data_IF_650587920743
#
_entry.id   IF_650587920743
#
_cell.length_a   1.000
_cell.length_b   1.000
_cell.length_c   1.000
_cell.angle_alpha   90.00
_cell.angle_beta   90.00
_cell.angle_gamma   90.00
#
_symmetry.space_group_name_H-M   'P 1'
#
loop_
_entity.id
_entity.type
_entity.pdbx_description
1 polymer ?
#
# COMPACT_ATOMS: atom_id res chain seq x y z
N UNK A 1 0.52 -0.31 26.52
CA UNK A 1 1.66 0.20 25.84
C UNK A 1 1.68 -0.41 24.37
N UNK A 2 1.39 0.97 23.20
CA UNK A 2 1.52 0.43 22.18
C UNK A 2 3.10 0.44 21.76
N UNK A 3 3.81 0.09 20.56
CA UNK A 3 4.93 -0.17 20.20
C UNK A 3 5.20 0.63 19.15
N UNK A 4 4.17 1.67 18.24
CA UNK A 4 4.17 2.43 17.73
C UNK A 4 4.82 3.54 17.78
N UNK A 5 5.85 3.90 16.05
CA UNK A 5 6.24 5.35 16.60
C UNK A 5 5.98 6.14 15.58
N UNK A 6 5.66 7.19 15.98
CA UNK A 6 4.65 8.42 15.31
C UNK A 6 6.09 9.21 14.82
N UNK A 7 6.65 9.35 13.47
CA UNK A 7 7.87 9.64 12.93
C UNK A 7 7.38 11.27 11.85
N UNK A 8 7.90 11.87 11.89
CA UNK A 8 7.59 12.98 11.06
C UNK A 8 8.48 13.15 10.29
N UNK A 9 8.16 12.29 8.85
CA UNK A 9 9.53 12.57 7.51
C UNK A 9 9.16 13.55 6.52
N UNK A 10 9.83 14.62 6.59
CA UNK A 10 9.24 15.62 5.19
C UNK A 10 9.98 15.14 3.75
N UNK A 11 9.30 14.12 3.29
CA UNK A 11 9.56 13.63 2.39
C UNK A 11 8.77 15.75 1.27
N UNK A 12 9.87 15.87 0.26
CA UNK A 12 9.79 16.91 -0.68
C UNK A 12 10.11 16.07 -2.29
N UNK A 13 8.70 16.49 -3.08
CA UNK A 13 8.58 16.35 -4.12
C UNK A 13 8.23 18.08 -5.14
N UNK A 14 9.17 18.42 -6.32
CA UNK A 14 8.98 19.28 -6.97
C UNK A 14 8.94 18.82 -8.39
N UNK A 15 8.85 19.90 -9.28
CA UNK A 15 8.41 19.44 -10.30
C UNK A 15 9.07 18.91 -11.98
N UNK A 16 10.92 18.36 -11.17
CA UNK A 16 11.50 17.24 -11.31
C UNK A 16 11.15 15.90 -10.96
N UNK A 17 10.53 15.63 -10.34
CA UNK A 17 9.74 14.42 -9.79
C UNK A 17 9.14 13.62 -10.81
N UNK A 18 9.59 12.76 -11.82
CA UNK A 18 8.62 11.98 -13.26
C UNK A 18 7.66 11.37 -12.09
N UNK A 19 6.76 11.36 -13.47
CA UNK A 19 6.13 10.43 -13.11
C UNK A 19 6.09 9.26 -13.31
N UNK A 20 7.10 8.77 -14.44
CA UNK A 20 7.43 7.51 -14.19
C UNK A 20 8.85 7.47 -13.84
N UNK A 21 8.78 6.83 -12.14
CA UNK A 21 9.83 6.95 -11.45
C UNK A 21 10.58 6.20 -11.43
N UNK A 22 9.77 5.01 -12.01
CA UNK A 22 11.20 3.33 -12.09
C UNK A 22 10.39 3.12 -13.40
N UNK A 23 11.57 3.55 -14.62
CA UNK A 23 11.90 3.04 -16.16
C UNK A 23 11.83 2.10 -16.30
N UNK A 24 12.63 1.06 -15.60
CA UNK A 24 13.19 -0.09 -15.80
C UNK A 24 12.22 -0.91 -15.25
N UNK A 25 10.96 -0.77 -14.63
CA UNK A 25 9.96 -1.67 -14.30
C UNK A 25 8.57 -0.67 -14.00
N UNK A 26 8.55 0.05 -15.60
CA UNK A 26 7.16 0.62 -15.97
C UNK A 26 5.40 0.09 -15.23
N UNK A 27 5.42 -0.61 -15.29
CA UNK A 27 4.13 -1.62 -14.53
C UNK A 27 4.86 -1.27 -12.88
N UNK A 28 5.59 -1.61 -12.39
CA UNK A 28 5.70 -0.92 -10.65
C UNK A 28 5.30 -0.02 -10.42
N UNK A 29 6.23 0.98 -11.62
CA UNK A 29 6.06 2.56 -11.23
C UNK A 29 4.35 2.86 -11.42
N UNK A 30 3.72 2.31 -12.30
CA UNK A 30 2.22 2.89 -12.46
C UNK A 30 1.42 2.22 -11.56
N UNK A 31 1.89 1.25 -10.72
CA UNK A 31 1.30 0.71 -9.55
C UNK A 31 1.57 1.58 -8.73
N UNK A 32 2.33 2.04 -8.15
CA UNK A 32 2.85 2.93 -6.83
C UNK A 32 2.62 3.81 -7.01
N UNK A 33 2.16 4.64 -8.51
CA UNK A 33 1.52 5.80 -8.32
C UNK A 33 0.17 5.72 -7.92
N UNK A 34 -0.49 4.78 -8.48
CA UNK A 34 -1.92 4.41 -7.82
C UNK A 34 -2.18 4.26 -6.70
N UNK A 35 -1.07 3.07 -6.00
CA UNK A 35 -0.92 2.89 -4.64
C UNK A 35 -0.66 4.64 -3.74
N UNK A 36 -0.40 5.23 -4.49
CA UNK A 36 -0.49 6.83 -4.01
C UNK A 36 -1.60 7.43 -3.34
N UNK A 37 -2.48 7.66 -4.91
CA UNK A 37 -3.98 8.27 -4.74
C UNK A 37 -4.67 7.16 -4.27
N UNK A 38 -4.36 5.60 -3.95
CA UNK A 38 -5.82 4.99 -2.98
C UNK A 38 -5.25 5.37 -1.52
N UNK A 39 -3.85 5.85 -1.26
CA UNK A 39 -3.53 6.14 -0.08
C UNK A 39 -4.22 7.54 0.64
N UNK A 40 -4.09 8.14 -0.36
CA UNK A 40 -4.91 9.67 -0.15
C UNK A 40 -6.72 9.50 0.19
N UNK A 41 -6.89 8.67 -0.39
CA UNK A 41 -8.51 8.43 -0.16
C UNK A 41 -9.17 7.41 0.82
N UNK A 42 -7.77 6.19 0.84
CA UNK A 42 -8.06 5.48 2.81
C UNK A 42 -7.88 5.96 3.73
N UNK A 43 -6.47 7.11 3.42
CA UNK A 43 -6.38 7.23 4.83
C UNK A 43 -7.57 8.63 5.45
N UNK A 44 -8.02 9.07 4.40
CA UNK A 44 -9.78 9.94 4.94
C UNK A 44 -10.37 9.09 5.84
N UNK A 45 -10.61 7.52 5.28
CA UNK A 45 -11.08 6.58 5.57
C UNK A 45 -11.38 6.18 7.08
N UNK A 46 -9.73 5.83 6.92
CA UNK A 46 -9.68 5.39 7.90
C UNK A 46 -9.53 6.79 9.49
N UNK A 47 -8.84 7.21 8.97
CA UNK A 47 -8.73 8.56 10.12
C UNK A 47 -10.90 8.86 10.90
N UNK A 48 -11.04 8.67 9.55
CA UNK A 48 -12.84 9.11 9.69
C UNK A 48 -13.22 7.90 10.90
N UNK A 49 -13.06 6.71 10.35
CA UNK A 49 -13.77 5.72 11.17
C UNK A 49 -12.85 5.28 12.16
N UNK A 50 -11.55 5.38 12.77
CA UNK A 50 -10.94 4.71 13.79
C UNK A 50 -10.95 6.24 14.88
N UNK A 51 -11.57 7.53 14.40
CA UNK A 51 -12.21 8.60 15.28
C UNK A 51 -13.44 7.77 15.67
N UNK A 52 -14.05 8.07 15.29
CA UNK A 52 -15.50 7.21 15.32
C UNK A 52 -15.50 5.77 16.58
N UNK A 53 -14.33 4.77 15.81
CA UNK A 53 -14.08 3.70 17.18
C UNK A 53 -13.92 4.04 18.30
N UNK A 54 -12.99 4.81 18.44
CA UNK A 54 -12.36 5.37 20.12
C UNK A 54 -13.01 5.39 21.18
N UNK A 55 -13.98 6.22 20.56
CA UNK A 55 -15.22 6.19 22.13
C UNK A 55 -16.14 5.23 22.19
N UNK A 56 -15.60 3.71 21.52
CA UNK A 56 -16.33 3.01 21.78
C UNK A 56 -15.48 1.41 22.14
N UNK A 57 -14.32 2.02 22.35
CA UNK A 57 -13.65 1.22 22.62
C UNK A 57 -13.37 1.22 24.38
N UNK A 58 -13.29 -0.41 24.85
CA UNK A 58 -13.66 -0.36 26.45
C UNK A 58 -12.11 -0.48 27.23
N UNK A 59 -11.03 -1.45 26.37
CA UNK A 59 -9.79 -1.60 26.43
C UNK A 59 -9.13 -0.63 26.12
N UNK A 60 -8.49 0.08 27.26
CA UNK A 60 -7.10 1.31 27.37
C UNK A 60 -6.41 1.17 26.86
N UNK A 61 -5.85 -0.08 26.43
CA UNK A 61 -4.72 -0.52 25.20
C UNK A 61 -4.90 -0.45 23.78
N UNK A 62 -5.91 -0.78 23.67
CA UNK A 62 -6.38 -0.58 22.15
C UNK A 62 -6.82 0.44 21.78
N UNK A 63 -7.67 1.56 22.94
CA UNK A 63 -7.85 2.60 22.69
C UNK A 63 -6.65 3.45 22.38
N UNK A 64 -5.25 3.01 23.06
CA UNK A 64 -4.26 3.93 22.93
C UNK A 64 -3.43 3.27 21.48
N UNK A 65 -3.50 2.35 21.51
CA UNK A 65 -3.30 1.59 19.87
C UNK A 65 -3.78 2.01 18.68
N UNK A 66 -5.23 2.24 18.89
CA UNK A 66 -6.12 3.40 17.99
C UNK A 66 -5.58 4.74 17.26
N UNK A 67 -5.45 5.68 18.76
CA UNK A 67 -4.87 6.73 18.79
C UNK A 67 -3.56 6.59 17.89
N UNK A 68 -2.88 5.84 18.56
CA UNK A 68 -0.98 5.98 17.61
C UNK A 68 -1.13 5.60 16.22
N UNK A 69 -1.80 4.62 15.90
CA UNK A 69 -2.19 3.99 14.31
C UNK A 69 -2.65 5.40 13.42
N UNK A 70 -4.03 5.86 14.35
CA UNK A 70 -4.45 7.04 13.89
C UNK A 70 -3.51 8.02 13.50
N UNK A 71 -2.65 8.11 14.24
CA UNK A 71 -1.38 9.64 14.13
C UNK A 71 -0.17 8.96 12.61
N UNK A 72 0.06 7.88 12.67
CA UNK A 72 1.10 7.37 11.81
C UNK A 72 0.19 7.32 10.31
N UNK A 73 -1.36 6.67 10.50
CA UNK A 73 -2.11 6.87 9.32
C UNK A 73 -2.05 8.35 8.90
N UNK A 74 -2.41 9.48 9.29
CA UNK A 74 -2.08 10.72 9.52
C UNK A 74 -0.65 11.75 8.59
N UNK A 75 0.41 11.23 8.90
CA UNK A 75 1.60 11.11 8.78
C UNK A 75 2.04 10.49 7.04
N UNK A 76 1.58 9.16 6.61
CA UNK A 76 1.47 8.61 5.68
C UNK A 76 0.86 9.39 4.43
N UNK A 77 -0.29 9.80 4.59
CA UNK A 77 -0.94 10.41 3.11
C UNK A 77 -1.00 12.19 3.36
N UNK A 78 -0.22 12.28 4.20
CA UNK A 78 0.30 13.76 4.17
C UNK A 78 1.15 13.55 3.21
N UNK A 79 2.27 12.83 3.31
CA UNK A 79 3.26 12.71 2.83
C UNK A 79 3.26 11.72 1.12
N UNK A 80 1.81 10.98 0.85
CA UNK A 80 1.01 10.68 -0.66
C UNK A 80 0.53 11.86 -0.83
N UNK A 81 -0.14 13.01 -0.55
CA UNK A 81 -0.57 14.12 -1.28
C UNK A 81 0.36 15.08 -1.33
N UNK A 82 1.43 15.45 -0.77
CA UNK A 82 2.96 15.74 -1.61
C UNK A 82 3.28 15.01 -2.86
N UNK A 83 3.48 14.16 -2.79
CA UNK A 83 3.72 13.23 -3.92
C UNK A 83 2.36 12.97 -5.51
N UNK A 84 1.42 13.46 -4.85
CA UNK A 84 0.54 12.71 -5.72
C UNK A 84 -0.05 14.31 -6.18
N UNK A 85 0.53 15.58 -5.42
CA UNK A 85 0.38 16.97 -5.99
C UNK A 85 1.45 17.25 -6.68
N UNK A 86 2.91 16.72 -7.01
CA UNK A 86 3.86 16.68 -7.74
C UNK A 86 3.34 16.25 -9.39
N UNK A 87 2.84 15.05 -9.22
CA UNK A 87 1.73 14.37 -10.55
C UNK A 87 0.73 15.27 -11.03
N UNK A 88 0.12 15.94 -10.19
CA UNK A 88 -0.70 16.95 -10.61
C UNK A 88 -0.66 18.43 -11.18
N UNK A 89 0.45 18.70 -10.68
CA UNK A 89 1.50 19.82 -11.02
C UNK A 89 1.23 19.63 -12.79
N UNK A 90 2.02 18.35 -12.80
CA UNK A 90 2.65 18.06 -14.56
C UNK A 90 1.35 17.29 -14.86
N UNK A 91 0.29 16.89 -14.69
CA UNK A 91 -0.87 16.60 -15.27
C UNK A 91 -1.83 17.05 -14.41
N UNK A 92 -2.67 17.92 -14.38
CA UNK A 92 -3.94 18.87 -14.21
C UNK A 92 -5.15 18.19 -13.92
N UNK A 93 -5.22 17.59 -15.04
CA UNK A 93 -6.19 17.10 -15.11
C UNK A 93 -6.37 15.32 -14.42
N UNK A 94 -5.78 14.93 -13.83
CA UNK A 94 -5.11 14.02 -13.19
C UNK A 94 -6.12 13.87 -11.83
N UNK A 95 -6.15 15.20 -11.43
CA UNK A 95 -7.02 15.66 -10.14
C UNK A 95 -8.32 15.14 -10.20
N UNK A 96 -8.86 15.14 -11.41
CA UNK A 96 -10.29 14.23 -11.45
C UNK A 96 -10.23 12.64 -11.04
N UNK A 97 -8.96 12.22 -11.13
CA UNK A 97 -8.73 11.11 -11.02
C UNK A 97 -8.53 10.70 -9.28
N UNK A 98 -7.25 11.94 -8.88
CA UNK A 98 -7.86 11.90 -7.28
C UNK A 98 -9.42 12.14 -6.54
N UNK A 99 -10.35 13.06 -7.26
CA UNK A 99 -11.38 12.83 -6.03
C UNK A 99 -12.58 12.44 -6.56
N UNK A 100 -12.02 11.22 -7.76
CA UNK A 100 -13.02 10.12 -7.65
C UNK A 100 -12.92 9.26 -6.79
N UNK A 101 -11.52 9.03 -6.48
CA UNK A 101 -10.55 8.21 -5.47
C UNK A 101 -11.52 8.39 -4.18
N UNK A 102 -11.10 9.65 -3.81
CA UNK A 102 -11.93 9.95 -2.84
C UNK A 102 -13.31 9.93 -2.63
N UNK A 103 -14.15 10.20 -3.37
CA UNK A 103 -15.60 10.60 -3.56
C UNK A 103 -15.82 9.11 -3.49
N UNK A 104 -14.98 8.09 -3.84
CA UNK A 104 -15.74 6.39 -3.25
C UNK A 104 -15.34 5.88 -2.04
N UNK A 105 -14.67 6.08 -1.33
CA UNK A 105 -14.61 6.55 -0.22
C UNK A 105 -15.64 7.12 0.74
N UNK A 106 -16.02 8.39 0.40
CA UNK A 106 -16.80 9.11 1.18
C UNK A 106 -18.20 8.58 0.82
N UNK A 107 -18.48 7.67 -0.39
CA UNK A 107 -19.99 7.03 -0.63
C UNK A 107 -20.06 6.02 0.70
N UNK A 108 -19.00 5.16 0.66
CA UNK A 108 -18.83 4.01 2.16
C UNK A 108 -19.19 4.98 3.15
N UNK A 109 -18.66 5.73 3.51
CA UNK A 109 -19.01 6.32 4.88
C UNK A 109 -20.34 6.46 5.05
N UNK A 110 -20.53 6.95 3.73
CA UNK A 110 -22.44 8.00 3.96
C UNK A 110 -22.86 6.83 3.43
N UNK A 111 -22.79 5.63 3.10
CA UNK A 111 -23.90 4.18 3.20
C UNK A 111 -23.27 2.94 3.83
N UNK A 112 -22.45 3.24 4.81
CA UNK A 112 -22.26 1.45 5.33
C UNK A 112 -21.97 1.79 6.96
N UNK A 113 -22.36 0.80 7.67
CA UNK A 113 -21.97 0.62 9.14
C UNK A 113 -20.49 0.80 9.35
N UNK A 114 -20.82 1.59 11.04
CA UNK A 114 -19.27 1.75 11.21
C UNK A 114 -18.33 0.30 11.19
N UNK A 115 -19.11 -0.45 11.67
CA UNK A 115 -18.86 -1.99 11.38
C UNK A 115 -18.43 -2.58 10.30
N UNK A 116 -19.20 -2.47 9.18
CA UNK A 116 -17.93 -2.36 7.87
C UNK A 116 -17.24 -1.79 7.89
N UNK A 117 -17.31 -0.51 7.94
CA UNK A 117 -15.98 0.31 7.47
C UNK A 117 -14.76 -0.12 8.87
N UNK A 118 -14.92 -0.80 9.81
CA UNK A 118 -13.42 -1.51 10.52
C UNK A 118 -13.33 -2.55 10.00
N UNK A 119 -13.95 -3.20 9.79
CA UNK A 119 -14.08 -4.41 8.96
C UNK A 119 -13.41 -4.54 7.76
N UNK A 120 -13.91 -3.52 6.71
CA UNK A 120 -13.27 -3.05 5.37
C UNK A 120 -11.41 -2.62 5.82
N UNK A 121 -10.78 -1.51 7.08
CA UNK A 121 -9.83 -1.18 7.21
C UNK A 121 -8.60 -2.47 7.53
N UNK A 122 -9.67 -3.31 8.41
CA UNK A 122 -8.67 -4.57 9.15
C UNK A 122 -8.01 -5.29 7.95
N UNK A 123 -9.58 -5.74 6.85
CA UNK A 123 -9.37 -6.78 5.90
C UNK A 123 -8.12 -6.33 4.71
N UNK A 124 -7.97 -4.69 4.69
CA UNK A 124 -7.09 -4.25 4.05
C UNK A 124 -5.81 -4.34 4.24
N UNK A 125 -5.57 -3.68 5.29
CA UNK A 125 -3.99 -3.81 6.48
C UNK A 125 -3.97 -4.96 6.37
N UNK A 126 -4.51 -6.31 6.41
CA UNK A 126 -4.00 -7.32 6.87
C UNK A 126 -3.25 -8.09 5.60
N UNK A 127 -3.85 -7.46 3.92
CA UNK A 127 -2.94 -7.56 2.89
C UNK A 127 -1.55 -6.89 2.92
N UNK A 128 -1.31 -6.43 3.55
CA UNK A 128 -0.53 -5.00 3.38
C UNK A 128 1.00 -5.91 3.74
N UNK A 129 1.23 -6.58 4.65
CA UNK A 129 2.35 -7.27 5.36
C UNK A 129 3.08 -8.42 4.62
N UNK A 130 1.98 -8.85 3.67
CA UNK A 130 2.31 -10.35 3.00
C UNK A 130 3.09 -9.35 1.25
N UNK A 131 2.05 -8.57 1.47
CA UNK A 131 2.40 -7.89 -0.35
C UNK A 131 3.86 -7.25 0.18
N UNK A 132 3.95 -6.62 0.66
CA UNK A 132 5.00 -5.79 1.45
C UNK A 132 6.67 -6.17 1.17
N UNK A 133 6.01 -7.34 2.43
CA UNK A 133 7.68 -8.68 2.78
C UNK A 133 8.05 -8.41 1.31
N UNK A 134 7.15 -8.81 -0.06
CA UNK A 134 7.76 -8.92 -1.33
C UNK A 134 8.49 -7.94 -1.60
N UNK A 135 7.95 -6.79 -2.23
CA UNK A 135 8.33 -5.72 -2.66
C UNK A 135 9.71 -5.82 -1.98
N UNK A 136 9.86 -5.57 -0.67
CA UNK A 136 10.93 -4.88 0.30
C UNK A 136 12.07 -5.84 0.70
N UNK A 137 11.59 -7.46 -0.07
CA UNK A 137 13.02 -8.43 -0.07
C UNK A 137 13.50 -8.31 -1.61
N UNK A 138 12.63 -7.59 -2.20
CA UNK A 138 13.00 -7.13 -4.05
C UNK A 138 13.16 -5.75 -4.04
N UNK A 139 13.74 -5.25 -2.92
CA UNK A 139 13.55 -3.39 -2.83
C UNK A 139 14.60 -3.37 -3.85
N UNK A 140 15.58 -3.86 -4.19
CA UNK A 140 16.80 -3.82 -5.47
C UNK A 140 16.38 -3.58 -6.73
N UNK A 141 15.10 -4.71 -6.96
CA UNK A 141 15.04 -4.67 -8.31
C UNK A 141 14.04 -3.61 -8.68
N UNK A 142 12.87 -3.77 -7.59
CA UNK A 142 11.45 -3.30 -7.32
C UNK A 142 11.29 -1.01 -6.83
N UNK A 143 12.79 -0.56 -6.57
CA UNK A 143 12.99 0.37 -6.58
C UNK A 143 14.07 1.20 -6.92
N UNK A 144 14.86 0.24 -7.18
CA UNK A 144 16.12 0.85 -8.13
C UNK A 144 16.16 0.73 -9.28
N UNK A 145 16.54 1.39 -10.22
CA UNK A 145 17.17 2.49 -10.07
C UNK A 145 16.22 3.75 -10.10
N UNK A 146 15.48 3.62 -9.44
CA UNK A 146 13.99 4.59 -9.51
C UNK A 146 14.68 6.21 -8.81
N UNK A 147 13.53 7.03 -9.16
CA UNK A 147 13.37 8.55 -8.81
C UNK A 147 13.32 7.53 -6.98
N UNK A 148 14.51 8.10 -6.13
CA UNK A 148 15.09 8.16 -5.21
C UNK A 148 14.42 8.66 -3.98
N UNK A 149 13.45 9.58 -4.68
CA UNK A 149 12.56 10.98 -3.29
C UNK A 149 11.26 10.18 -3.39
N UNK A 150 10.51 8.99 -4.42
CA UNK A 150 9.65 8.20 -4.86
C UNK A 150 9.93 7.52 -4.26
N UNK A 151 10.69 6.49 -4.44
CA UNK A 151 11.50 5.03 -3.72
C UNK A 151 10.86 5.30 -2.64
N UNK A 152 11.98 6.31 -1.53
CA UNK A 152 12.25 6.52 -0.27
C UNK A 152 10.77 6.64 0.57
N UNK A 153 9.50 7.75 0.06
CA UNK A 153 8.19 6.99 0.70
C UNK A 153 7.71 5.96 0.56
N UNK A 154 7.70 5.27 -0.37
CA UNK A 154 7.17 4.16 -0.24
C UNK A 154 8.32 2.93 0.66
N UNK A 155 9.23 3.17 0.36
CA UNK A 155 10.12 2.01 1.75
C UNK A 155 9.42 2.42 3.07
N UNK A 156 9.87 3.95 3.20
CA UNK A 156 9.35 4.13 4.58
C UNK A 156 7.79 4.15 4.84
N UNK A 157 6.84 4.08 3.85
CA UNK A 157 5.83 3.88 4.39
C UNK A 157 5.22 2.37 4.45
N UNK A 158 5.75 1.32 3.73
CA UNK A 158 5.79 -0.13 3.73
C UNK A 158 6.45 -0.50 4.70
N UNK A 159 7.55 -0.19 5.17
CA UNK A 159 8.28 -0.40 6.87
C UNK A 159 7.21 0.00 7.97
N UNK A 160 6.20 0.84 8.19
CA UNK A 160 5.76 1.57 9.13
C UNK A 160 3.90 0.50 8.69
N UNK A 161 3.76 0.03 7.80
CA UNK A 161 2.71 -0.85 7.82
C UNK A 161 2.88 -2.04 8.15
N UNK A 162 3.88 -2.59 7.56
CA UNK A 162 4.45 -4.01 8.91
C UNK A 162 4.89 -3.66 10.30
N UNK A 163 5.11 -2.38 10.88
CA UNK A 163 5.57 -1.95 12.23
C UNK A 163 3.70 -1.93 13.09
N UNK A 164 2.80 -1.51 12.19
CA UNK A 164 1.02 -1.07 12.70
C UNK A 164 0.56 -2.41 12.15
N UNK A 165 0.67 -3.38 11.45
CA UNK A 165 0.45 -4.87 11.19
C UNK A 165 -1.47 -5.21 11.84
N UNK A 166 -1.02 -5.38 13.05
CA UNK A 166 -2.09 -5.76 14.15
C UNK A 166 -3.27 -4.41 14.41
N UNK A 167 -2.98 -3.05 14.05
CA UNK A 167 -3.75 -2.28 14.89
C UNK A 167 -5.14 -1.98 14.18
N UNK A 168 -5.54 -2.34 13.04
CA UNK A 168 -6.48 -2.03 12.29
C UNK A 168 -7.45 -3.02 12.68
N UNK A 169 -6.59 -4.23 13.22
CA UNK A 169 -7.14 -5.53 13.56
C UNK A 169 -7.97 -5.51 14.88
N UNK A 170 -7.02 -4.71 15.54
CA UNK A 170 -6.97 -4.39 17.32
C UNK A 170 -8.56 -3.72 17.16
N UNK A 171 -8.55 -2.57 16.43
CA UNK A 171 -9.40 -1.70 16.63
C UNK A 171 -11.22 -2.46 16.26
N UNK A 172 -10.75 -2.76 15.09
CA UNK A 172 -12.07 -3.59 14.28
C UNK A 172 -12.73 -4.54 15.37
N UNK A 173 -11.87 -5.00 15.94
CA UNK A 173 -12.23 -7.01 17.04
C UNK A 173 -12.38 -6.12 18.81
N UNK A 174 -11.99 -4.44 18.74
CA UNK A 174 -12.72 -4.01 19.93
C UNK A 174 -14.19 -3.86 19.94
N UNK A 175 -14.58 -3.02 18.36
CA UNK A 175 -16.06 -2.33 18.90
C UNK A 175 -16.62 -3.63 18.08
N UNK A 176 -16.40 -4.38 16.72
CA UNK A 176 -17.16 -5.26 16.35
C UNK A 176 -17.57 -6.09 17.08
N UNK A 177 -16.59 -6.89 17.84
CA UNK A 177 -16.86 -8.24 18.60
C UNK A 177 -17.05 -9.32 18.06
N UNK A 178 -17.07 -9.43 16.62
CA UNK A 178 -17.29 -10.70 15.92
C UNK A 178 -16.89 -10.61 14.71
N UNK A 179 -15.44 -12.07 15.25
CA UNK A 179 -14.31 -12.19 14.26
C UNK A 179 -14.60 -12.67 13.14
N UNK A 180 -15.48 -13.60 12.73
CA UNK A 180 -16.27 -13.43 11.18
C UNK A 180 -16.95 -12.51 10.45
N UNK A 181 -17.27 -11.36 11.23
CA UNK A 181 -17.92 -10.49 10.28
C UNK A 181 -17.00 -9.90 9.27
N UNK A 182 -15.78 -9.92 9.81
CA UNK A 182 -14.43 -9.21 8.74
C UNK A 182 -14.60 -10.21 7.54
N UNK A 183 -14.60 -11.81 7.88
CA UNK A 183 -14.15 -12.56 6.66
C UNK A 183 -15.59 -12.51 6.07
N UNK A 184 -16.58 -12.28 6.61
CA UNK A 184 -17.99 -12.33 5.50
C UNK A 184 -18.22 -11.00 4.66
N UNK A 185 -17.15 -9.80 5.22
CA UNK A 185 -17.56 -8.50 4.18
C UNK A 185 -16.11 -8.60 2.92
N UNK A 186 -15.15 -9.14 3.39
CA UNK A 186 -14.06 -9.28 2.74
C UNK A 186 -14.28 -9.44 0.89
N UNK A 187 -15.04 -10.52 0.61
CA UNK A 187 -15.46 -10.08 -0.97
C UNK A 187 -15.70 -8.96 -1.26
N UNK A 188 -16.80 -7.95 -0.74
CA UNK A 188 -17.41 -6.81 -1.06
C UNK A 188 -15.86 -5.23 -0.88
N UNK A 189 -15.25 -6.17 -0.13
CA UNK A 189 -13.90 -4.93 0.45
C UNK A 189 -13.26 -5.34 -1.22
N UNK A 190 -12.43 -6.25 -1.33
CA UNK A 190 -11.71 -6.58 -2.35
C UNK A 190 -12.65 -6.26 -3.89
N UNK A 191 -13.90 -6.53 -4.01
CA UNK A 191 -14.56 -5.82 -5.08
C UNK A 191 -14.29 -4.58 -5.18
N UNK A 192 -14.40 -3.75 -4.26
CA UNK A 192 -14.31 -2.27 -4.32
C UNK A 192 -12.92 -1.38 -4.55
N UNK A 193 -11.73 -2.06 -3.70
CA UNK A 193 -10.54 -1.85 -4.12
C UNK A 193 -9.93 -2.01 -5.23
N UNK A 194 -10.62 -3.49 -5.85
CA UNK A 194 -9.90 -3.42 -7.11
C UNK A 194 -10.56 -2.98 -8.47
N UNK A 195 -11.63 -2.44 -8.09
CA UNK A 195 -12.53 -1.52 -8.85
C UNK A 195 -11.50 -0.22 -8.63
N UNK A 196 -11.56 0.39 -7.54
CA UNK A 196 -11.04 1.54 -7.66
C UNK A 196 -9.59 1.89 -8.12
N UNK A 197 -8.73 0.54 -7.99
CA UNK A 197 -7.31 0.23 -8.33
C UNK A 197 -7.80 0.46 -9.87
N UNK A 198 -8.18 -0.11 -10.83
CA UNK A 198 -8.99 -0.19 -12.47
C UNK A 198 -9.47 1.25 -12.56
N UNK A 199 -10.13 2.12 -11.79
CA UNK A 199 -10.75 3.14 -11.80
C UNK A 199 -9.13 4.42 -11.92
N UNK A 200 -8.16 4.32 -11.47
CA UNK A 200 -7.09 5.22 -11.10
C UNK A 200 -6.35 4.89 -12.36
N UNK A 201 -6.13 3.41 -12.44
CA UNK A 201 -4.89 3.27 -13.68
C UNK A 201 -6.04 3.32 -15.09
N UNK A 202 -7.27 3.63 -15.13
CA UNK A 202 -8.02 4.19 -16.28
C UNK A 202 -7.65 5.84 -16.25
N UNK A 203 -7.75 6.39 -15.44
CA UNK A 203 -7.19 8.06 -15.11
C UNK A 203 -6.53 8.42 -15.78
N UNK A 204 -5.37 7.58 -15.57
CA UNK A 204 -3.82 7.41 -16.02
C UNK A 204 -3.28 7.58 -17.67
N UNK A 205 -4.46 6.48 -17.90
CA UNK A 205 -4.72 6.37 -19.42
C UNK A 205 -5.34 7.41 -20.00
N UNK A 206 -6.13 8.20 -19.50
CA UNK A 206 -6.69 9.32 -20.16
C UNK A 206 -6.29 10.49 -19.95
N UNK A 207 -5.35 10.67 -18.43
CA UNK A 207 -5.06 11.79 -18.46
C UNK A 207 -3.14 12.27 -18.69
N UNK A 208 -2.41 11.44 -18.94
CA UNK A 208 -1.12 10.89 -18.57
C UNK A 208 -0.52 10.21 -20.31
N UNK A 209 -0.01 10.89 -21.01
CA UNK A 209 0.87 10.42 -22.31
C UNK A 209 1.06 9.15 -22.14
N UNK A 210 1.25 7.81 -22.91
CA UNK A 210 1.84 6.86 -22.85
C UNK A 210 2.80 7.05 -23.11
N UNK A 211 3.95 8.01 -23.50
CA UNK A 211 5.09 8.47 -23.74
C UNK A 211 6.18 8.82 -22.02
N UNK A 212 4.78 8.94 -21.44
CA UNK A 212 5.63 9.78 -19.53
C UNK A 212 4.62 8.41 -18.74
N UNK A 213 3.93 7.75 -19.59
CA UNK A 213 3.72 6.25 -18.55
C UNK A 213 4.55 5.11 -19.09
N UNK A 214 5.11 5.04 -19.83
CA UNK A 214 6.07 3.66 -20.38
C UNK A 214 5.36 2.49 -20.38
N UNK A 215 3.34 2.38 -20.06
CA UNK A 215 2.91 1.07 -19.64
C UNK A 215 1.52 1.77 -20.25
N UNK A 216 0.66 0.56 -20.59
CA UNK A 216 -0.41 0.95 -21.00
C UNK A 216 -1.15 -0.15 -19.97
N UNK A 217 -2.71 0.59 -19.18
CA UNK A 217 -3.45 0.42 -18.61
C UNK A 217 -3.90 -1.42 -18.71
N UNK A 218 -3.90 -2.12 -20.11
CA UNK A 218 -4.15 -3.40 -20.54
C UNK A 218 -3.32 -3.76 -19.61
N UNK A 219 -1.63 -3.52 -19.89
CA UNK A 219 -0.73 -4.60 -18.93
C UNK A 219 -0.49 -4.57 -17.92
N UNK A 220 -1.29 -3.41 -16.64
CA UNK A 220 -1.38 -3.66 -15.47
C UNK A 220 -2.88 -3.72 -14.55
N UNK A 221 -3.90 -3.88 -15.90
CA UNK A 221 -5.22 -4.75 -15.02
C UNK A 221 -5.40 -6.08 -15.08
N UNK A 222 -5.57 -6.83 -14.54
CA UNK A 222 -6.07 -8.27 -14.21
C UNK A 222 -6.91 -8.70 -15.69
N UNK A 223 -7.36 -7.97 -16.43
CA UNK A 223 -7.66 -8.55 -17.44
C UNK A 223 -6.86 -8.48 -18.56
N UNK A 224 -5.73 -7.59 -18.73
CA UNK A 224 -5.45 -7.32 -20.03
C UNK A 224 -3.78 -8.60 -19.51
N UNK A 225 -3.76 -8.97 -18.47
CA UNK A 225 -2.80 -10.04 -18.74
C UNK A 225 -2.92 -11.43 -19.37
N UNK A 226 -4.58 -11.90 -19.56
CA UNK A 226 -5.28 -12.67 -20.14
C UNK A 226 -4.49 -12.75 -21.75
N UNK A 227 -4.26 -12.28 -22.64
CA UNK A 227 -3.67 -12.01 -23.83
C UNK A 227 -2.41 -12.02 -23.95
N UNK A 228 -1.60 -11.74 -23.30
CA UNK A 228 0.05 -11.88 -23.22
C UNK A 228 0.55 -12.95 -22.81
N UNK A 229 -0.44 -13.69 -21.66
CA UNK A 229 -0.03 -14.64 -20.61
C UNK A 229 -0.09 -16.43 -21.38
N UNK A 230 -1.13 -16.09 -22.63
CA UNK A 230 -1.55 -16.87 -23.48
C UNK A 230 -0.86 -17.38 -24.43
N UNK A 231 0.28 -16.48 -24.83
CA UNK A 231 1.46 -16.64 -25.99
C UNK A 231 3.10 -16.76 -25.35
N UNK A 232 2.76 -16.44 -23.65
CA UNK A 232 4.38 -16.43 -22.87
C UNK A 232 4.93 -17.74 -23.21
N UNK A 233 3.99 -18.88 -22.36
CA UNK A 233 4.62 -20.00 -21.66
C UNK A 233 3.74 -21.10 -22.06
N UNK A 234 3.55 -22.28 -22.86
CA UNK A 234 3.55 -23.55 -22.47
C UNK A 234 4.39 -24.80 -22.71
N UNK A 235 4.52 -25.90 -22.15
CA UNK A 235 3.13 -26.50 -21.54
C UNK A 235 3.14 -27.20 -19.95
N UNK A 236 2.06 -27.01 -19.36
CA UNK A 236 1.79 -27.65 -18.55
C UNK A 236 2.43 -27.28 -17.08
N UNK A 237 0.99 -27.40 -16.32
CA UNK A 237 1.08 -26.73 -14.54
C UNK A 237 1.00 -25.03 -13.75
N UNK A 238 0.26 -24.28 -15.28
CA UNK A 238 0.33 -23.10 -14.70
C UNK A 238 -0.97 -22.92 -14.34
N UNK A 239 -1.78 -23.29 -14.53
CA UNK A 239 -3.69 -23.44 -14.58
C UNK A 239 -4.07 -22.49 -13.32
N UNK A 240 -3.47 -22.50 -11.75
CA UNK A 240 -3.40 -21.85 -10.82
C UNK A 240 -3.07 -20.45 -11.02
N UNK A 241 -2.61 -19.90 -11.25
CA UNK A 241 -2.44 -18.44 -11.26
C UNK A 241 -3.38 -17.58 -11.96
N UNK A 242 -3.89 -18.12 -12.35
CA UNK A 242 -5.08 -17.28 -13.27
C UNK A 242 -6.37 -16.95 -12.96
N UNK A 243 -6.57 -18.06 -11.72
CA UNK A 243 -7.45 -17.87 -10.97
C UNK A 243 -7.57 -17.17 -10.13
N UNK A 244 -7.04 -16.56 -9.28
CA UNK A 244 -6.97 -15.43 -8.09
C UNK A 244 -7.06 -14.00 -8.32
N UNK A 245 -6.36 -13.62 -9.81
CA UNK A 245 -6.76 -12.27 -10.93
C UNK A 245 -6.58 -11.04 -9.54
N UNK A 246 -5.32 -11.30 -8.53
CA UNK A 246 -4.16 -10.31 -7.72
C UNK A 246 -3.35 -10.36 -8.16
N UNK A 247 -3.03 -8.91 -8.65
CA UNK A 247 -1.45 -8.41 -9.51
C UNK A 247 -0.90 -9.06 -10.54
N UNK A 248 -0.75 -7.97 -11.58
CA UNK A 248 -0.18 -8.55 -13.10
C UNK A 248 1.21 -9.41 -12.25
N UNK A 249 0.88 -10.45 -13.11
CA UNK A 249 2.78 -11.51 -13.43
C UNK A 249 3.89 -9.93 -13.40
N UNK A 250 3.63 -9.35 -14.43
CA UNK A 250 5.61 -8.31 -14.57
C UNK A 250 5.53 -7.72 -13.09
N UNK A 251 4.61 -7.35 -12.35
CA UNK A 251 4.76 -6.21 -11.39
C UNK A 251 5.60 -6.72 -10.39
N UNK A 252 5.79 -8.53 -10.02
CA UNK A 252 6.56 -8.72 -9.01
C UNK A 252 7.31 -9.92 -9.85
N UNK A 253 7.96 -9.53 -11.17
CA UNK A 253 8.69 -10.10 -12.02
C UNK A 253 10.18 -10.86 -11.30
N UNK A 254 10.40 -10.17 -10.38
CA UNK A 254 11.71 -10.60 -9.48
C UNK A 254 11.72 -11.71 -8.73
N UNK A 255 10.40 -12.11 -8.06
CA UNK A 255 10.01 -12.85 -7.30
C UNK A 255 9.68 -14.14 -8.07
N UNK A 256 10.46 -15.54 -7.17
CA UNK A 256 10.13 -16.61 -7.71
C UNK A 256 8.90 -17.37 -7.82
N UNK A 257 8.55 -18.22 -8.48
CA UNK A 257 7.03 -18.89 -8.12
C UNK A 257 6.42 -19.43 -6.78
N UNK A 258 7.72 -19.95 -5.79
CA UNK A 258 7.47 -19.93 -4.50
C UNK A 258 7.25 -19.37 -3.91
N UNK A 259 7.76 -18.17 -4.01
CA UNK A 259 7.00 -16.47 -3.33
C UNK A 259 6.00 -16.24 -3.92
N UNK A 260 5.49 -16.08 -4.89
CA UNK A 260 3.87 -16.10 -4.87
C UNK A 260 3.04 -17.01 -4.79
N UNK A 261 3.52 -18.22 -4.71
CA UNK A 261 2.63 -19.45 -4.01
C UNK A 261 2.46 -18.93 -2.49
N UNK A 262 3.52 -18.68 -1.29
CA UNK A 262 3.75 -18.69 -0.49
C UNK A 262 2.68 -16.72 -0.43
N UNK A 263 2.72 -16.33 -0.89
CA UNK A 263 2.15 -14.69 -1.02
C UNK A 263 0.58 -15.29 -0.94
N UNK A 264 0.21 -15.78 -2.32
CA UNK A 264 -1.40 -16.34 -1.93
C UNK A 264 -1.96 -16.67 -1.07
N UNK A 265 -0.57 -17.45 -0.44
CA UNK A 265 -0.81 -18.27 0.68
C UNK A 265 -1.28 -17.83 1.99
N UNK A 266 -0.59 -16.54 2.05
CA UNK A 266 -0.58 -15.92 3.36
C UNK A 266 -1.91 -14.74 3.14
N UNK A 267 -2.33 -14.42 2.03
CA UNK A 267 -3.08 -13.61 0.97
C UNK A 267 -4.46 -14.43 1.30
N UNK A 268 -4.50 -15.35 1.04
CA UNK A 268 -5.88 -16.25 1.89
C UNK A 268 -5.83 -16.24 3.71
N UNK A 269 -4.42 -16.69 3.63
CA UNK A 269 -4.12 -16.71 5.78
C UNK A 269 -5.06 -15.29 6.31
N UNK A 270 -4.44 -14.11 5.55
CA UNK A 270 -4.54 -13.05 6.35
C UNK A 270 -6.57 -12.54 6.78
N UNK A 271 -6.86 -13.36 5.94
CA UNK A 271 -8.70 -13.04 5.97
C UNK A 271 -9.19 -14.01 6.77
N UNK A 272 -8.46 -14.66 7.11
CA UNK A 272 -9.66 -15.99 8.38
C UNK A 272 -10.00 -15.44 9.69
N UNK A 273 -11.02 -15.57 10.44
CA UNK A 273 -11.06 -15.16 11.45
C UNK A 273 -10.64 -15.11 12.50
N UNK A 274 -9.35 -16.28 12.64
CA UNK A 274 -8.27 -16.01 13.69
C UNK A 274 -6.78 -16.03 13.43
N UNK A 275 -6.91 -15.08 12.12
CA UNK A 275 -5.40 -14.19 11.78
C UNK A 275 -5.00 -13.39 12.55
N UNK A 276 -3.94 -13.62 13.10
CA UNK A 276 -2.99 -12.67 14.00
C UNK A 276 -1.75 -12.19 13.28
N UNK A 277 -1.60 -11.06 12.56
CA UNK A 277 -0.60 -10.15 12.16
C UNK A 277 0.54 -10.35 12.86
N UNK A 278 0.50 -10.12 13.95
CA UNK A 278 1.81 -10.23 14.69
C UNK A 278 2.87 -11.33 14.79
N UNK A 279 2.30 -12.27 14.09
CA UNK A 279 3.40 -13.69 13.99
C UNK A 279 3.66 -14.00 12.38
N UNK A 280 3.35 -12.90 11.68
CA UNK A 280 3.52 -12.77 10.19
C UNK A 280 5.17 -12.50 10.38
N UNK A 281 6.67 -13.21 9.40
CA UNK A 281 7.60 -12.91 9.11
C UNK A 281 8.08 -11.18 8.40
N UNK A 282 8.56 -10.33 9.35
CA UNK A 282 8.87 -9.11 8.70
C UNK A 282 9.81 -9.20 7.74
N UNK A 283 10.09 -8.16 6.63
CA UNK A 283 10.81 -8.13 5.57
C UNK A 283 12.08 -8.16 6.51
N UNK A 284 13.57 -8.19 6.16
CA UNK A 284 14.84 -8.04 6.65
C UNK A 284 14.81 -6.50 6.62
N UNK A 285 14.51 -5.87 5.51
CA UNK A 285 14.54 -4.60 5.20
C UNK A 285 13.76 -3.93 6.00
N UNK A 286 13.37 -4.15 6.85
CA UNK A 286 12.59 -2.95 7.90
C UNK A 286 13.63 -2.76 8.99
N UNK A 287 13.74 -3.93 9.32
CA UNK A 287 15.12 -3.82 10.49
C UNK A 287 16.28 -2.87 9.71
N UNK A 288 17.07 -3.01 8.63
CA UNK A 288 17.88 -1.93 8.38
C UNK A 288 17.21 -0.55 7.93
N UNK A 289 15.86 -0.16 7.59
CA UNK A 289 15.41 0.82 7.76
C UNK A 289 15.32 1.21 8.69
N UNK A 290 14.80 0.76 10.28
CA UNK A 290 14.63 1.37 11.40
C UNK A 290 15.66 1.93 12.13
N UNK A 291 16.99 0.92 11.89
CA UNK A 291 18.36 1.18 12.12
C UNK A 291 18.87 2.23 11.72
N UNK A 292 18.54 3.06 10.71
CA UNK A 292 19.27 4.20 9.86
C UNK A 292 18.56 5.47 10.41
N UNK A 293 17.40 5.19 10.40
CA UNK A 293 16.38 5.91 11.04
C UNK A 293 17.02 6.33 12.20
N UNK A 294 16.62 5.33 13.05
CA UNK A 294 17.49 5.53 14.96
C UNK A 294 19.58 6.09 14.74
N UNK A 295 19.90 5.71 13.51
CA UNK A 295 21.28 6.14 13.52
C UNK A 295 21.27 8.05 12.99
N UNK A 296 20.19 8.38 12.52
CA UNK A 296 19.80 10.02 12.42
C UNK A 296 20.08 9.80 10.94
N UNK A 297 20.28 9.34 10.09
CA UNK A 297 20.35 9.08 8.43
C UNK A 297 19.28 9.90 8.21
N UNK A 298 19.55 10.65 6.79
CA UNK A 298 18.35 11.04 6.10
C UNK A 298 17.71 10.19 5.13
N UNK A 299 16.36 9.35 5.82
CA UNK A 299 15.50 8.65 5.43
C UNK A 299 14.73 8.71 3.98
N UNK A 300 14.83 9.98 4.00
CA UNK A 300 14.27 11.05 2.36
C UNK A 300 15.16 10.57 1.08
N UNK A 301 16.02 10.37 1.47
CA UNK A 301 16.80 9.49 0.14
C UNK A 301 17.58 8.76 0.90
N UNK A 302 16.92 7.35 0.69
CA UNK A 302 17.32 6.36 1.37
C UNK A 302 18.78 5.66 0.57
N UNK A 303 19.07 5.79 -0.26
CA UNK A 303 19.86 4.71 -1.52
C UNK A 303 21.41 6.09 -1.09
N UNK A 304 21.29 7.06 -0.85
CA UNK A 304 22.65 7.87 -1.14
C UNK A 304 22.86 8.55 -0.01
N UNK A 305 21.67 8.70 1.16
CA UNK A 305 22.22 9.28 2.36
C UNK A 305 22.76 7.87 2.94
N UNK A 306 24.60 7.94 3.21
CA UNK A 306 25.09 7.61 4.02
C UNK A 306 25.87 8.81 5.03
N UNK A 307 25.89 8.43 6.02
CA UNK A 307 26.92 9.12 7.11
C UNK A 307 27.92 9.95 6.68
N UNK A 308 28.26 11.12 6.96
CA UNK A 308 29.32 11.42 6.94
C UNK A 308 30.74 9.96 7.45
N UNK A 309 31.14 9.20 6.95
CA UNK A 309 32.74 9.44 8.17
C UNK A 309 33.36 10.27 8.75
N UNK A 310 33.17 10.66 9.38
CA UNK A 310 34.01 12.16 10.34
C UNK A 310 32.87 12.85 11.52
N UNK A 311 33.18 12.62 12.96
CA UNK A 311 32.93 13.65 14.01
C UNK A 311 32.14 13.21 15.16
N UNK A 312 33.16 12.12 15.61
CA UNK A 312 32.47 11.80 16.96
C UNK A 312 33.16 13.20 17.61
N UNK A 313 32.11 13.15 19.47
CA UNK A 313 31.56 13.98 19.76
C UNK A 313 32.15 15.25 20.08
#
# INVERSE_FOLDING_TARGET
MTHLQIRKIDFRFDDTTPFQWLPSHPKFGLMANAISIMAIAFEKFIVTNTRAAIPLIDDPAAAEEAEAFLRQEAQHAKNHRKHVASLVRQYPELQKTVDAAVASFDRLVETTSLAYRLAYTADLESTFTPIFKVMLDHEDVLFRPGDERVASLFLWHFVEEVEHRSSALIVCDAVVRNRYYRTRVARSVFRHVMQLYRDILAGFEEHVPEADRRAEYRNVSPDGVRREELLARLPLRTSWRTRLGMFPPATFAPASNREMLILVYRLLLSQVPHHRPAREPLPRFADIWFERYAAGDDVTRFYSATRPTGGAP
#
